data_IF_859827072846
#
_entry.id   IF_859827072846
#
_cell.length_a   1.000
_cell.length_b   1.000
_cell.length_c   1.000
_cell.angle_alpha   90.00
_cell.angle_beta   90.00
_cell.angle_gamma   90.00
#
_symmetry.space_group_name_H-M   'P 1'
#
loop_
_entity.id
_entity.type
_entity.pdbx_description
1 polymer ?
#
# COMPACT_ATOMS: atom_id res chain seq x y z
N UNK A 1 -8.54 -8.05 5.39
CA UNK A 1 -7.51 -8.14 5.28
C UNK A 1 -7.06 -8.18 6.41
N UNK A 2 -7.22 -9.11 7.30
CA UNK A 2 -6.58 -9.48 8.73
C UNK A 2 -5.29 -9.53 8.36
N UNK A 3 -5.06 -10.65 7.49
CA UNK A 3 -3.86 -11.41 7.54
C UNK A 3 -2.69 -10.14 6.96
N UNK A 4 -3.08 -9.30 5.59
CA UNK A 4 -2.25 -8.27 5.51
C UNK A 4 -2.01 -7.20 6.55
N UNK A 5 -2.85 -6.50 7.66
CA UNK A 5 -2.37 -6.16 8.73
C UNK A 5 -1.34 -7.06 9.45
N UNK A 6 -1.82 -7.87 9.74
CA UNK A 6 -0.72 -8.88 10.40
C UNK A 6 0.92 -8.62 10.13
N UNK A 7 1.08 -8.91 8.42
CA UNK A 7 2.27 -8.71 7.65
C UNK A 7 2.61 -7.71 8.34
N UNK A 8 1.75 -6.37 7.56
CA UNK A 8 2.67 -4.96 7.77
C UNK A 8 2.92 -4.64 9.46
N UNK A 9 2.07 -4.74 10.69
CA UNK A 9 2.90 -5.18 11.54
C UNK A 9 4.15 -5.75 11.77
N UNK A 10 3.98 -7.13 11.44
CA UNK A 10 5.36 -7.90 11.71
C UNK A 10 6.32 -6.95 11.07
N UNK A 11 6.01 -6.77 9.83
CA UNK A 11 7.26 -5.90 8.94
C UNK A 11 7.93 -4.82 9.67
N UNK A 12 6.66 -4.03 10.18
CA UNK A 12 7.15 -2.81 11.19
C UNK A 12 7.85 -2.69 12.22
N UNK A 13 7.25 -3.70 12.74
CA UNK A 13 7.86 -4.52 14.19
C UNK A 13 9.54 -5.08 14.24
N UNK A 14 9.68 -5.73 13.06
CA UNK A 14 10.78 -6.28 12.81
C UNK A 14 11.39 -6.50 11.30
N UNK A 15 11.53 -5.14 10.87
CA UNK A 15 12.14 -4.88 9.34
C UNK A 15 13.62 -5.66 8.87
N UNK A 16 14.20 -6.16 10.04
CA UNK A 16 15.94 -6.57 9.46
C UNK A 16 14.97 -7.97 9.19
N UNK A 17 14.16 -9.05 9.75
CA UNK A 17 13.76 -10.27 9.44
C UNK A 17 12.89 -10.37 8.39
N UNK A 18 11.76 -9.19 8.36
CA UNK A 18 11.06 -9.29 6.80
C UNK A 18 11.58 -9.13 5.56
N UNK A 19 12.37 -8.06 5.74
CA UNK A 19 13.83 -7.95 4.56
C UNK A 19 14.49 -9.77 4.34
N UNK A 20 14.53 -10.03 4.97
CA UNK A 20 15.67 -11.02 4.84
C UNK A 20 14.45 -12.39 4.72
N UNK A 21 13.04 -12.62 4.94
CA UNK A 21 11.85 -13.59 4.62
C UNK A 21 12.04 -12.97 3.48
N UNK A 22 11.44 -11.94 2.57
CA UNK A 22 11.68 -10.97 1.24
C UNK A 22 12.67 -11.50 0.54
N UNK A 23 13.63 -11.01 0.75
CA UNK A 23 14.80 -11.40 -0.29
C UNK A 23 15.06 -12.87 -0.77
N UNK A 24 14.75 -13.83 0.43
CA UNK A 24 15.02 -15.26 0.09
C UNK A 24 14.00 -15.66 -0.56
N UNK A 25 12.58 -15.58 -0.38
CA UNK A 25 11.33 -15.26 -0.96
C UNK A 25 11.43 -14.93 -2.96
N UNK A 26 11.94 -14.29 -2.64
CA UNK A 26 12.27 -13.15 -3.89
C UNK A 26 14.24 -13.21 -4.57
N UNK A 27 14.47 -14.11 -4.33
CA UNK A 27 15.86 -13.71 -5.32
C UNK A 27 16.35 -13.12 -6.07
N UNK A 28 15.74 -12.67 -6.99
CA UNK A 28 16.01 -12.25 -7.67
C UNK A 28 15.42 -10.66 -8.34
N UNK A 29 15.00 -10.54 -6.41
CA UNK A 29 14.80 -9.00 -6.21
C UNK A 29 15.85 -9.40 -4.86
N UNK A 30 17.20 -9.72 -4.34
CA UNK A 30 17.73 -9.49 -3.77
C UNK A 30 19.40 -8.72 -4.12
N UNK A 31 19.14 -7.57 -4.57
CA UNK A 31 19.94 -6.75 -4.92
C UNK A 31 20.27 -5.77 -3.69
N UNK A 32 21.27 -4.39 -4.04
CA UNK A 32 21.47 -3.89 -3.38
C UNK A 32 20.48 -3.22 -3.43
N UNK A 33 19.68 -2.55 -4.72
CA UNK A 33 18.98 -1.77 -4.80
C UNK A 33 17.51 -1.94 -4.06
N UNK A 34 17.12 -3.10 -4.42
CA UNK A 34 15.98 -3.68 -3.68
C UNK A 34 15.94 -3.52 -2.01
N UNK A 35 17.37 -3.74 -1.66
CA UNK A 35 17.25 -3.95 -0.13
C UNK A 35 17.35 -2.37 0.08
N UNK A 36 17.57 -0.98 -0.24
CA UNK A 36 17.22 0.04 0.21
C UNK A 36 16.13 0.38 -0.19
N UNK A 37 15.20 0.10 -1.58
CA UNK A 37 14.19 0.72 -1.57
C UNK A 37 13.38 0.14 -0.11
N UNK A 38 13.31 -1.07 0.30
CA UNK A 38 12.74 -1.66 0.91
C UNK A 38 12.49 -1.07 2.21
N UNK A 39 13.88 -0.56 2.70
CA UNK A 39 14.15 0.11 4.02
C UNK A 39 13.69 1.58 3.74
N UNK A 40 13.54 2.37 2.33
CA UNK A 40 12.66 3.50 2.40
C UNK A 40 11.42 3.57 2.05
N UNK A 41 10.88 2.83 2.09
CA UNK A 41 9.43 2.48 1.79
C UNK A 41 8.45 1.84 3.21
N UNK A 42 9.49 1.25 4.25
CA UNK A 42 8.76 0.79 5.02
C UNK A 42 7.92 2.18 5.65
N UNK A 43 8.28 3.50 5.68
CA UNK A 43 7.15 4.36 6.68
C UNK A 43 5.72 4.63 6.29
N UNK A 44 5.93 4.40 4.85
CA UNK A 44 4.29 4.54 4.33
C UNK A 44 3.74 3.11 4.00
N UNK A 45 4.03 2.36 4.74
CA UNK A 45 2.99 1.02 4.52
C UNK A 45 1.56 1.72 5.45
N UNK A 46 0.50 0.90 5.20
CA UNK A 46 -0.74 1.72 5.45
C UNK A 46 -0.99 0.25 6.94
N UNK A 47 -0.93 1.42 7.90
CA UNK A 47 -1.42 0.78 9.71
C UNK A 47 -2.35 -0.09 9.52
N UNK A 48 -3.25 0.40 9.22
CA UNK A 48 -4.97 0.03 9.01
C UNK A 48 -5.05 -0.16 7.34
N UNK A 49 -4.81 -1.32 6.76
CA UNK A 49 -4.83 -1.68 5.55
C UNK A 49 -6.58 -1.46 4.67
N UNK A 50 -7.21 -2.14 5.71
CA UNK A 50 -8.74 -1.76 5.75
C UNK A 50 -9.87 -0.84 6.12
N UNK A 51 -9.26 0.26 6.33
CA UNK A 51 -9.71 1.88 6.13
C UNK A 51 -9.78 2.57 5.03
N UNK A 52 -10.93 2.70 4.79
CA UNK A 52 -11.19 3.80 3.38
C UNK A 52 -11.21 5.21 3.70
N UNK A 53 -9.67 5.65 2.85
CA UNK A 53 -9.78 7.13 3.29
C UNK A 53 -10.55 7.95 1.89
N UNK A 54 -12.25 8.22 2.11
CA UNK A 54 -12.93 8.01 0.50
C UNK A 54 -12.32 9.41 0.22
N UNK A 55 -12.12 10.71 1.26
CA UNK A 55 -11.56 11.89 0.94
C UNK A 55 -10.15 12.16 0.21
N UNK A 56 -9.53 10.88 0.42
CA UNK A 56 -7.93 10.95 -0.28
C UNK A 56 -8.35 10.33 -1.39
N UNK A 57 -9.44 9.14 -1.97
CA UNK A 57 -9.69 8.98 -2.94
C UNK A 57 -10.11 10.06 -4.00
N UNK A 58 -11.51 11.02 -3.39
CA UNK A 58 -11.40 12.19 -4.29
C UNK A 58 -10.56 13.18 -4.43
N UNK A 59 -9.75 13.15 -3.30
CA UNK A 59 -8.69 14.31 -3.83
C UNK A 59 -7.85 14.06 -5.30
N UNK A 60 -7.41 12.82 -4.97
CA UNK A 60 -6.57 12.23 -6.14
C UNK A 60 -7.33 12.18 -7.23
N UNK A 61 -8.56 11.41 -7.68
CA UNK A 61 -9.50 11.29 -8.34
C UNK A 61 -9.38 13.16 -9.35
N UNK A 62 -9.84 13.82 -8.58
CA UNK A 62 -9.85 15.44 -8.91
C UNK A 62 -8.24 15.74 -9.62
N UNK A 63 -7.28 15.49 -8.70
CA UNK A 63 -5.71 15.73 -9.89
C UNK A 63 -5.56 15.13 -10.63
N UNK A 64 -6.13 14.24 -11.18
CA UNK A 64 -6.11 13.02 -12.80
C UNK A 64 -7.07 13.53 -13.17
N UNK A 65 -8.54 14.30 -12.79
CA UNK A 65 -8.89 14.92 -13.73
C UNK A 65 -8.75 16.41 -14.36
N UNK A 66 -7.74 16.94 -13.31
CA UNK A 66 -7.45 18.57 -13.70
C UNK A 66 -5.75 18.13 -14.45
N UNK A 67 -5.67 17.08 -14.35
CA UNK A 67 -4.50 17.34 -15.13
C UNK A 67 -4.67 16.05 -16.66
N UNK A 68 -5.63 16.14 -17.09
CA UNK A 68 -6.28 15.21 -18.35
C UNK A 68 -6.30 13.98 -18.36
N UNK A 69 -5.62 13.05 -17.16
CA UNK A 69 -5.69 11.96 -17.41
C UNK A 69 -7.11 11.09 -16.85
N UNK A 70 -8.06 11.62 -16.94
CA UNK A 70 -9.22 11.21 -16.73
C UNK A 70 -10.34 12.08 -17.41
N UNK A 71 -10.86 11.22 -18.23
CA UNK A 71 -12.58 12.02 -19.16
C UNK A 71 -13.41 11.99 -17.63
N UNK A 72 -13.91 11.10 -16.66
CA UNK A 72 -14.75 11.66 -16.02
C UNK A 72 -14.03 11.46 -14.29
N UNK A 73 -14.66 11.74 -13.10
CA UNK A 73 -14.38 11.16 -11.87
C UNK A 73 -15.20 10.22 -11.89
N UNK A 74 -15.10 8.93 -11.81
CA UNK A 74 -15.62 7.99 -11.53
C UNK A 74 -16.46 8.05 -9.76
N UNK A 75 -17.31 7.13 -9.55
CA UNK A 75 -18.55 6.82 -8.28
C UNK A 75 -17.09 6.14 -7.57
N UNK A 76 -16.74 6.57 -6.06
CA UNK A 76 -15.88 6.03 -5.55
C UNK A 76 -16.22 4.19 -5.47
N UNK A 77 -17.77 3.97 -5.28
CA UNK A 77 -18.19 3.01 -4.75
C UNK A 77 -17.83 2.16 -6.16
N UNK A 78 -17.34 2.72 -7.32
CA UNK A 78 -17.53 1.67 -8.21
C UNK A 78 -15.98 1.12 -8.56
N UNK A 79 -15.07 1.10 -7.22
CA UNK A 79 -13.94 1.24 -7.66
C UNK A 79 -13.21 0.41 -6.22
N UNK A 80 -13.40 1.21 -4.99
CA UNK A 80 -13.04 1.03 -3.77
C UNK A 80 -14.04 0.67 -3.03
N UNK A 81 -14.29 0.33 -1.83
CA UNK A 81 -14.74 -0.92 -1.08
C UNK A 81 -14.37 -0.59 0.57
N UNK A 82 -15.18 -0.32 1.54
CA UNK A 82 -14.60 -0.35 2.93
C UNK A 82 -14.84 -1.73 3.51
N UNK A 83 -13.74 -2.59 3.77
CA UNK A 83 -13.71 -3.85 3.77
C UNK A 83 -13.52 -3.86 5.60
N UNK A 84 -14.87 -4.87 5.77
CA UNK A 84 -14.89 -5.14 7.26
C UNK A 84 -16.34 -4.38 8.06
N UNK A 85 -17.11 -2.85 7.32
CA UNK A 85 -17.99 -2.85 8.12
C UNK A 85 -19.06 -3.53 8.06
N UNK A 86 -19.10 -4.73 9.08
CA UNK A 86 -19.86 -5.38 9.59
C UNK A 86 -19.86 -5.50 11.47
#
# INVERSE_FOLDING_TARGET
>A
LAAVKEATDFILAHPAEARDIFMKSHPDLNDALNREAFAATLPYFAKDPAALDVGRYDRFAGFLKESGLLDAIPPIDTYAVEVGAK
#
